data_IF_835536569242
#
_entry.id   IF_835536569242
#
_cell.length_a   1.000
_cell.length_b   1.000
_cell.length_c   1.000
_cell.angle_alpha   90.00
_cell.angle_beta   90.00
_cell.angle_gamma   90.00
#
_symmetry.space_group_name_H-M   'P 1'
#
loop_
_entity.id
_entity.type
_entity.pdbx_description
1 polymer ?
#
# COMPACT_ATOMS: atom_id res chain seq x y z
N UNK A 1 -14.55 19.52 30.29
CA UNK A 1 -16.05 18.40 29.53
C UNK A 1 -16.10 18.64 28.41
N UNK A 2 -16.04 17.04 27.68
CA UNK A 2 -16.27 16.67 26.28
C UNK A 2 -17.95 16.54 25.79
N UNK A 3 -17.98 17.64 24.53
CA UNK A 3 -19.24 17.57 23.85
C UNK A 3 -19.26 16.62 22.59
N UNK A 4 -20.28 15.81 22.34
CA UNK A 4 -19.89 15.39 21.37
C UNK A 4 -21.62 14.50 21.17
N UNK A 5 -21.62 13.85 19.33
CA UNK A 5 -23.26 13.70 19.29
C UNK A 5 -23.00 12.04 19.20
N UNK A 6 -24.23 11.51 19.54
CA UNK A 6 -24.10 10.08 19.62
C UNK A 6 -24.67 9.68 18.11
N UNK A 7 -23.75 8.83 17.39
CA UNK A 7 -24.04 8.51 16.15
C UNK A 7 -25.27 7.79 15.06
N UNK A 8 -25.99 6.94 16.75
CA UNK A 8 -27.38 6.71 15.87
C UNK A 8 -28.18 7.43 16.14
N UNK A 9 -28.52 8.81 17.18
CA UNK A 9 -29.75 9.54 17.43
C UNK A 9 -29.47 11.11 17.01
N UNK A 10 -28.15 11.56 16.88
CA UNK A 10 -27.82 12.69 16.80
C UNK A 10 -27.54 13.17 18.15
N UNK A 11 -28.25 12.60 19.42
CA UNK A 11 -28.44 13.12 21.08
C UNK A 11 -26.87 13.71 21.49
N UNK A 12 -26.81 15.23 22.02
CA UNK A 12 -25.82 15.42 21.88
C UNK A 12 -25.32 15.24 23.69
N UNK A 13 -24.20 14.86 23.97
CA UNK A 13 -24.22 14.49 25.36
C UNK A 13 -22.63 15.05 25.49
N UNK A 14 -22.47 14.65 27.28
CA UNK A 14 -21.29 15.60 27.84
C UNK A 14 -20.85 14.50 28.51
N UNK A 15 -19.62 13.98 28.73
CA UNK A 15 -18.61 13.89 29.33
C UNK A 15 -17.79 14.43 29.72
N UNK A 16 -16.91 13.48 31.26
CA UNK A 16 -15.95 14.53 32.27
C UNK A 16 -14.63 13.87 31.19
N UNK A 17 -14.15 15.08 31.20
CA UNK A 17 -12.22 14.34 30.50
C UNK A 17 -11.71 12.85 30.92
N UNK A 18 -12.18 12.68 32.55
CA UNK A 18 -11.80 10.91 32.61
C UNK A 18 -12.54 10.01 31.91
N UNK A 19 -13.66 10.37 31.41
CA UNK A 19 -13.89 8.69 30.38
C UNK A 19 -13.66 9.19 28.96
N UNK A 20 -12.58 9.93 28.70
CA UNK A 20 -11.79 9.89 27.15
C UNK A 20 -11.49 8.64 26.86
N UNK A 21 -11.87 7.78 25.46
CA UNK A 21 -11.94 6.80 24.98
C UNK A 21 -12.33 5.52 25.43
N UNK A 22 -13.26 6.09 26.63
CA UNK A 22 -14.26 4.77 27.30
C UNK A 22 -15.98 4.50 26.43
N UNK A 23 -16.32 4.26 26.75
CA UNK A 23 -17.60 3.72 25.88
C UNK A 23 -18.90 4.10 27.26
N UNK A 24 -19.69 5.03 26.78
CA UNK A 24 -20.60 5.85 27.26
C UNK A 24 -22.06 5.59 26.80
N UNK A 25 -23.10 5.18 27.45
CA UNK A 25 -24.66 5.20 27.13
C UNK A 25 -25.12 5.75 26.64
N UNK A 26 -25.70 6.04 25.15
CA UNK A 26 -26.48 7.17 25.03
C UNK A 26 -28.28 7.04 25.90
N UNK A 27 -28.04 7.76 26.92
CA UNK A 27 -29.31 8.66 27.57
C UNK A 27 -30.40 8.19 26.86
N UNK A 28 -30.59 8.62 25.20
CA UNK A 28 -31.28 8.59 24.72
C UNK A 28 -32.12 7.42 23.90
N UNK A 29 -31.24 6.60 23.26
CA UNK A 29 -31.18 5.40 22.43
C UNK A 29 -30.63 4.12 22.69
N UNK A 30 -29.94 4.17 24.22
CA UNK A 30 -29.33 3.00 25.02
C UNK A 30 -27.65 2.20 23.90
N UNK A 31 -27.64 2.94 23.26
CA UNK A 31 -26.08 2.81 22.10
C UNK A 31 -25.43 3.17 22.73
N UNK A 32 -23.71 2.25 22.90
CA UNK A 32 -22.55 2.48 23.16
C UNK A 32 -21.95 3.46 22.45
N UNK A 33 -21.44 4.57 22.98
CA UNK A 33 -20.70 5.63 21.78
C UNK A 33 -19.31 5.45 22.89
N UNK A 34 -18.34 5.66 21.68
CA UNK A 34 -17.12 5.86 22.13
C UNK A 34 -16.85 7.29 22.70
N UNK A 35 -16.51 7.51 23.99
CA UNK A 35 -16.02 9.21 24.30
C UNK A 35 -15.11 9.16 23.14
N UNK A 36 -14.55 10.43 22.18
CA UNK A 36 -13.93 10.87 21.49
C UNK A 36 -12.36 10.42 22.66
N UNK A 37 -11.57 10.01 21.84
CA UNK A 37 -9.89 10.05 22.93
C UNK A 37 -9.28 11.40 22.58
N UNK A 38 -9.92 11.74 21.28
CA UNK A 38 -8.73 13.21 20.94
C UNK A 38 -8.98 14.52 22.05
N UNK A 39 -8.60 14.90 22.26
CA UNK A 39 -9.21 16.47 23.20
C UNK A 39 -8.73 17.82 21.92
N UNK A 40 -9.88 17.97 21.28
CA UNK A 40 -9.82 18.52 20.02
C UNK A 40 -9.12 19.88 20.49
N UNK A 41 -9.08 20.54 21.56
CA UNK A 41 -8.64 22.36 21.94
C UNK A 41 -7.29 21.80 22.25
N UNK A 42 -6.94 20.48 22.40
CA UNK A 42 -5.13 20.75 22.63
C UNK A 42 -4.64 20.22 20.95
N UNK A 43 -4.94 20.04 19.91
CA UNK A 43 -4.65 20.75 19.09
C UNK A 43 -5.25 21.61 18.02
N UNK A 44 -3.67 22.48 18.24
CA UNK A 44 -3.49 23.48 17.15
C UNK A 44 -3.74 23.06 15.58
N UNK A 45 -5.14 24.13 15.24
CA UNK A 45 -5.31 24.21 14.04
C UNK A 45 -4.00 24.77 13.06
N UNK A 46 -3.34 23.34 12.32
CA UNK A 46 -2.48 23.45 11.43
C UNK A 46 -2.71 23.89 10.30
N UNK A 47 -1.98 24.56 9.45
CA UNK A 47 -1.94 24.77 7.78
C UNK A 47 -3.78 25.59 7.64
N UNK A 48 -3.36 25.99 6.30
CA UNK A 48 -4.46 26.70 5.41
C UNK A 48 -5.05 25.90 4.94
N UNK A 49 -6.72 25.87 5.25
CA UNK A 49 -7.50 25.25 4.52
C UNK A 49 -8.13 25.94 2.88
N UNK A 50 -7.83 27.35 2.80
CA UNK A 50 -7.91 27.91 2.20
C UNK A 50 -6.85 27.92 0.53
N UNK A 51 -6.47 28.11 -0.99
CA UNK A 51 -5.38 27.76 -1.47
C UNK A 51 -4.82 28.93 -0.82
N UNK A 52 -4.28 29.61 0.36
CA UNK A 52 -3.45 30.64 0.59
C UNK A 52 -2.06 29.88 1.06
N UNK A 53 -1.09 30.90 0.31
CA UNK A 53 0.35 29.97 0.61
C UNK A 53 0.71 30.11 2.05
N UNK A 54 0.93 28.95 2.65
CA UNK A 54 1.66 28.60 4.26
C UNK A 54 2.46 30.00 4.60
N UNK A 55 3.84 30.48 3.45
CA UNK A 55 4.82 31.21 3.77
C UNK A 55 4.18 32.37 3.35
N UNK A 56 3.90 32.88 2.98
CA UNK A 56 4.07 34.29 2.16
C UNK A 56 2.22 34.92 1.90
N UNK A 57 1.04 33.83 2.46
CA UNK A 57 -0.05 34.31 2.64
C UNK A 57 -0.89 35.37 1.53
N UNK A 58 -0.22 34.58 -0.09
CA UNK A 58 -1.07 35.03 -1.20
C UNK A 58 -1.61 34.18 -1.08
N UNK A 59 -3.09 34.34 -2.06
CA UNK A 59 -3.74 33.15 -2.77
C UNK A 59 -3.35 32.82 -4.50
N UNK A 60 -3.49 31.40 -3.99
CA UNK A 60 -3.16 30.85 -4.93
C UNK A 60 -4.57 30.72 -5.91
N UNK A 61 -4.35 30.47 -7.44
CA UNK A 61 -5.62 30.24 -8.46
C UNK A 61 -6.19 29.00 -8.10
N UNK A 62 -5.19 28.13 -7.55
CA UNK A 62 -5.98 26.60 -7.73
C UNK A 62 -5.42 26.22 -6.28
N UNK A 63 -5.94 25.62 -5.89
CA UNK A 63 -5.52 24.47 -4.49
C UNK A 63 -4.94 23.31 -4.95
N UNK A 64 -3.53 23.28 -4.59
CA UNK A 64 -2.85 22.11 -5.09
C UNK A 64 -3.38 20.79 -4.27
N UNK A 65 -3.01 19.43 -4.70
CA UNK A 65 -3.44 18.25 -4.28
C UNK A 65 -2.08 17.25 -3.92
N UNK A 66 -1.07 18.29 -4.30
CA UNK A 66 0.42 17.29 -3.97
C UNK A 66 1.44 18.70 -3.66
N UNK A 67 2.02 17.77 -3.36
CA UNK A 67 3.77 19.42 -2.69
C UNK A 67 3.85 19.84 -3.98
N UNK A 68 3.60 21.37 -3.64
CA UNK A 68 3.55 22.12 -4.72
C UNK A 68 4.69 23.73 -4.50
N UNK A 69 5.48 23.92 -5.40
CA UNK A 69 6.10 25.48 -5.30
C UNK A 69 5.17 26.91 -5.57
N UNK A 70 5.46 27.66 -4.41
CA UNK A 70 4.40 28.83 -4.26
C UNK A 70 5.20 29.93 -5.67
N UNK A 71 4.71 30.42 -6.75
CA UNK A 71 4.78 31.08 -7.40
C UNK A 71 5.17 32.70 -6.89
N UNK A 72 5.03 33.05 -5.96
CA UNK A 72 5.34 34.21 -5.39
C UNK A 72 6.27 34.24 -4.55
N UNK A 73 6.52 33.59 -3.43
CA UNK A 73 7.82 33.01 -2.80
C UNK A 73 8.75 32.07 -2.93
N UNK A 74 8.87 30.89 -3.98
CA UNK A 74 9.67 30.27 -4.59
C UNK A 74 9.87 28.99 -2.96
N UNK A 75 9.02 29.17 -2.11
CA UNK A 75 8.87 28.19 -1.14
C UNK A 75 8.40 26.74 -1.44
N UNK A 76 8.23 25.78 -1.35
CA UNK A 76 7.83 24.02 -1.45
C UNK A 76 6.73 24.41 -0.06
N UNK A 77 5.46 24.00 -0.43
CA UNK A 77 4.47 23.55 0.82
C UNK A 77 3.99 22.29 0.49
N UNK A 78 3.24 21.47 1.54
CA UNK A 78 2.75 20.54 1.28
C UNK A 78 1.55 20.39 1.56
N UNK A 79 0.94 19.46 1.36
CA UNK A 79 -0.83 19.37 0.80
C UNK A 79 -1.08 17.93 2.26
N UNK A 80 -1.56 18.60 3.37
CA UNK A 80 -2.04 17.36 4.04
C UNK A 80 -3.41 17.06 4.73
N UNK A 81 -3.67 15.76 5.18
CA UNK A 81 -4.97 15.84 5.99
C UNK A 81 -4.96 16.41 7.34
N UNK A 82 -5.43 17.15 7.63
CA UNK A 82 -5.78 17.22 9.51
C UNK A 82 -6.37 16.22 10.35
N UNK A 83 -6.10 15.10 11.49
CA UNK A 83 -6.13 14.44 12.11
C UNK A 83 -7.69 15.17 12.79
N UNK A 84 -7.81 16.28 12.88
CA UNK A 84 -8.58 16.53 14.04
C UNK A 84 -10.32 16.91 13.35
N UNK A 85 -10.35 16.99 11.79
CA UNK A 85 -11.20 17.37 10.82
C UNK A 85 -11.51 16.82 9.71
N UNK A 86 -9.99 15.71 9.21
CA UNK A 86 -9.91 15.41 8.18
C UNK A 86 -9.96 16.36 6.85
N UNK A 87 -9.47 17.32 6.76
CA UNK A 87 -10.00 18.26 5.78
C UNK A 87 -7.96 18.27 4.86
N UNK A 88 -8.34 18.84 3.97
CA UNK A 88 -7.13 18.70 3.18
C UNK A 88 -6.15 20.40 3.84
N UNK A 89 -5.09 20.55 4.25
CA UNK A 89 -4.58 21.71 4.29
C UNK A 89 -3.39 21.88 3.85
N UNK A 90 -3.09 23.60 3.47
CA UNK A 90 -1.72 23.68 2.93
C UNK A 90 -1.24 24.09 3.82
N UNK A 91 -0.03 23.56 4.07
CA UNK A 91 1.36 23.66 5.62
C UNK A 91 2.77 24.06 4.62
N UNK A 92 3.47 24.74 5.65
CA UNK A 92 4.81 24.49 5.70
C UNK A 92 5.62 23.18 6.02
N UNK A 93 7.04 23.08 6.10
CA UNK A 93 7.39 21.76 6.65
C UNK A 93 7.03 21.19 7.91
N UNK A 94 7.44 22.18 8.68
CA UNK A 94 7.52 22.28 9.91
C UNK A 94 5.86 21.83 10.20
N UNK A 95 4.95 22.73 10.03
CA UNK A 95 3.38 22.34 10.41
C UNK A 95 3.36 20.91 9.49
N UNK A 96 3.83 20.88 8.45
CA UNK A 96 3.44 19.06 8.46
C UNK A 96 4.06 18.15 9.29
N UNK A 97 5.30 18.30 9.49
CA UNK A 97 6.00 17.25 10.88
C UNK A 97 5.22 17.39 12.25
N UNK A 98 4.30 18.39 12.70
CA UNK A 98 3.17 18.40 13.67
C UNK A 98 2.30 17.88 13.28
N UNK A 99 1.54 18.15 12.44
CA UNK A 99 0.33 17.63 11.94
C UNK A 99 0.39 16.05 11.91
N UNK A 100 1.71 15.20 11.47
CA UNK A 100 2.50 14.00 11.69
C UNK A 100 2.47 13.53 12.70
N UNK A 101 2.95 14.41 13.57
CA UNK A 101 3.04 14.38 15.60
C UNK A 101 1.25 14.07 15.98
N UNK A 102 0.46 15.01 14.98
CA UNK A 102 -0.95 15.15 15.77
C UNK A 102 -1.47 13.77 15.20
N UNK A 103 -1.46 12.91 14.40
CA UNK A 103 -1.68 11.27 13.57
C UNK A 103 -1.52 10.63 14.62
N UNK A 104 -0.87 10.60 15.27
CA UNK A 104 0.18 9.85 16.32
C UNK A 104 -0.42 9.87 17.54
N UNK A 105 -0.93 10.41 18.30
CA UNK A 105 -0.78 10.34 19.54
C UNK A 105 -2.77 9.17 20.40
N UNK A 106 -3.28 9.47 18.74
CA UNK A 106 -4.52 8.71 18.88
C UNK A 106 -4.51 7.10 19.35
N UNK A 107 -3.16 6.68 18.85
CA UNK A 107 -2.71 4.92 19.49
C UNK A 107 -2.00 5.45 20.73
N UNK A 108 -1.73 6.22 21.77
CA UNK A 108 -0.98 6.22 23.12
C UNK A 108 0.68 5.28 22.56
N UNK A 109 0.95 5.12 21.91
CA UNK A 109 2.25 4.05 21.83
C UNK A 109 3.46 5.29 20.87
N UNK A 110 4.55 5.51 21.65
CA UNK A 110 5.78 5.65 20.53
C UNK A 110 5.94 5.66 18.83
N UNK A 111 6.01 6.10 17.75
CA UNK A 111 5.88 5.35 16.48
C UNK A 111 7.09 4.53 16.55
N UNK A 112 8.00 4.38 16.79
CA UNK A 112 8.68 2.83 17.20
C UNK A 112 8.29 1.57 17.55
N UNK A 113 6.93 1.94 18.61
CA UNK A 113 6.79 0.86 19.61
C UNK A 113 5.29 0.07 18.26
N UNK A 114 4.65 0.93 18.02
CA UNK A 114 3.15 0.99 17.14
C UNK A 114 3.74 -0.10 15.81
N UNK A 115 5.27 0.60 15.31
CA UNK A 115 6.13 0.21 13.87
C UNK A 115 6.46 -1.08 14.46
N UNK A 116 7.13 -1.46 15.59
CA UNK A 116 7.87 -2.71 15.89
C UNK A 116 5.96 -4.05 15.79
N UNK A 117 5.21 -3.40 16.70
CA UNK A 117 3.76 -4.21 16.52
C UNK A 117 3.50 -4.36 15.54
N UNK A 118 3.29 -3.48 14.53
CA UNK A 118 2.99 -3.87 13.38
C UNK A 118 3.61 -4.62 12.40
N UNK A 119 5.31 -4.72 12.96
CA UNK A 119 5.84 -5.74 11.88
C UNK A 119 5.95 -7.28 12.52
N UNK A 120 5.68 -7.12 14.09
CA UNK A 120 5.30 -8.35 14.41
C UNK A 120 4.43 -8.98 14.14
N UNK A 121 2.71 -8.37 14.27
CA UNK A 121 1.58 -8.49 13.08
C UNK A 121 1.74 -8.98 12.11
N UNK A 122 2.86 -8.59 11.19
CA UNK A 122 3.07 -9.15 9.31
C UNK A 122 3.87 -9.86 9.43
N UNK A 123 4.67 -10.36 10.66
CA UNK A 123 5.54 -11.06 10.33
C UNK A 123 4.64 -12.60 11.47
N UNK A 124 3.65 -12.42 12.28
CA UNK A 124 2.69 -13.44 12.05
C UNK A 124 2.21 -13.96 11.00
N UNK A 125 1.45 -13.22 10.60
CA UNK A 125 0.66 -13.59 9.35
C UNK A 125 1.15 -14.21 8.10
N UNK A 126 2.76 -13.53 8.35
CA UNK A 126 3.77 -14.39 6.93
C UNK A 126 4.11 -15.62 7.28
N UNK A 127 4.13 -16.07 9.16
CA UNK A 127 4.53 -17.23 9.64
C UNK A 127 3.33 -18.18 9.17
N UNK A 128 1.90 -17.87 9.55
CA UNK A 128 0.97 -18.51 9.45
C UNK A 128 0.76 -19.06 7.48
N UNK A 129 0.35 -17.94 6.95
CA UNK A 129 0.60 -17.95 5.77
C UNK A 129 1.94 -19.11 4.91
N UNK A 130 3.15 -18.86 5.36
CA UNK A 130 4.02 -20.04 5.04
C UNK A 130 3.95 -21.37 5.68
N UNK A 131 3.08 -21.23 6.46
CA UNK A 131 2.49 -23.09 7.30
C UNK A 131 1.74 -23.30 6.62
N UNK A 132 0.89 -22.29 5.56
CA UNK A 132 -0.60 -22.79 5.00
C UNK A 132 -0.16 -23.49 3.70
N UNK A 133 1.12 -22.39 2.87
CA UNK A 133 1.71 -22.51 1.78
C UNK A 133 2.01 -24.36 1.57
N UNK A 134 2.71 -24.84 2.63
CA UNK A 134 3.61 -25.78 3.05
C UNK A 134 2.79 -26.83 3.03
N UNK A 135 1.46 -26.45 3.91
CA UNK A 135 0.39 -27.53 3.75
C UNK A 135 -0.55 -27.98 2.71
N UNK A 136 -0.13 -26.81 1.85
CA UNK A 136 -1.03 -26.77 0.52
C UNK A 136 -0.30 -27.79 -0.75
N UNK A 137 0.71 -27.19 -0.22
CA UNK A 137 2.20 -27.94 -1.14
C UNK A 137 1.98 -29.69 -1.28
N UNK A 138 2.10 -30.01 0.05
CA UNK A 138 1.61 -31.57 0.68
C UNK A 138 0.76 -32.05 0.15
N UNK A 139 -0.56 -31.31 0.49
CA UNK A 139 -1.72 -31.44 -0.16
C UNK A 139 -2.09 -31.93 -1.45
N UNK A 140 -1.21 -31.39 -2.25
CA UNK A 140 -1.39 -30.88 -3.98
C UNK A 140 -2.45 -30.00 -4.28
N UNK A 141 -2.46 -28.78 -3.42
CA UNK A 141 -3.40 -27.66 -3.85
C UNK A 141 -2.68 -26.53 -4.06
N UNK A 142 -2.31 -26.50 -5.50
CA UNK A 142 -1.73 -25.71 -5.85
C UNK A 142 -2.25 -24.40 -6.26
N UNK A 143 -3.27 -24.37 -6.46
CA UNK A 143 -4.42 -23.04 -6.22
C UNK A 143 -4.21 -22.29 -5.03
N UNK A 144 -4.79 -23.01 -3.49
CA UNK A 144 -4.15 -22.46 -2.45
C UNK A 144 -2.51 -21.76 -2.34
N UNK A 145 -1.91 -22.86 -2.86
CA UNK A 145 -0.35 -22.86 -2.40
C UNK A 145 0.16 -21.43 -3.05
N UNK A 146 -0.77 -21.03 -4.41
CA UNK A 146 -0.40 -20.05 -5.53
C UNK A 146 -0.63 -18.68 -4.34
N UNK A 147 -2.10 -19.24 -3.62
CA UNK A 147 -2.98 -17.61 -3.44
C UNK A 147 -2.38 -17.23 -1.88
N UNK A 148 -1.69 -18.49 -1.41
CA UNK A 148 -0.51 -17.92 -0.03
C UNK A 148 0.56 -16.97 -0.30
N UNK A 149 1.61 -17.51 -1.49
CA UNK A 149 1.86 -16.72 -1.93
C UNK A 149 2.16 -15.65 -2.53
N UNK A 150 1.02 -15.33 -3.06
CA UNK A 150 0.54 -14.15 -3.24
C UNK A 150 0.30 -12.84 -2.24
N UNK A 151 -0.07 -13.26 -1.48
CA UNK A 151 -0.71 -12.81 -0.20
C UNK A 151 0.39 -12.42 0.45
N UNK A 152 1.42 -12.92 0.87
CA UNK A 152 3.15 -13.24 1.21
C UNK A 152 3.65 -11.81 0.34
N UNK A 153 3.58 -11.88 -0.80
CA UNK A 153 4.01 -11.13 -1.32
C UNK A 153 3.35 -9.50 -0.80
N UNK A 154 2.34 -9.69 -1.13
CA UNK A 154 1.50 -8.05 -0.91
C UNK A 154 1.84 -7.74 0.43
N UNK A 155 1.66 -8.48 1.75
CA UNK A 155 2.61 -8.46 2.71
C UNK A 155 3.80 -7.92 3.12
N UNK A 156 4.91 -8.06 1.98
CA UNK A 156 6.33 -7.82 2.10
C UNK A 156 6.39 -6.17 1.39
N UNK A 157 5.30 -6.40 0.36
CA UNK A 157 5.12 -4.97 -0.38
C UNK A 157 4.89 -3.99 0.67
N UNK A 158 3.63 -4.73 1.32
CA UNK A 158 2.76 -3.06 1.95
C UNK A 158 3.78 -2.62 3.65
N UNK A 159 4.89 -3.82 3.86
CA UNK A 159 5.92 -3.63 4.88
C UNK A 159 6.86 -2.69 4.35
N UNK A 160 7.24 -2.77 3.30
CA UNK A 160 8.68 -1.76 2.60
C UNK A 160 8.07 -0.34 2.35
N UNK A 161 6.78 -0.36 1.72
CA UNK A 161 6.08 0.87 1.77
C UNK A 161 5.60 1.79 2.87
N UNK A 162 5.05 0.96 3.88
CA UNK A 162 4.95 1.26 4.74
C UNK A 162 6.84 2.12 5.67
N UNK A 163 7.45 1.32 5.70
CA UNK A 163 8.36 1.84 6.03
C UNK A 163 8.92 2.93 5.11
N UNK A 164 9.07 3.13 3.93
CA UNK A 164 8.96 4.23 2.84
C UNK A 164 8.16 5.91 3.21
N UNK A 165 6.97 5.18 3.46
CA UNK A 165 6.41 6.52 4.15
C UNK A 165 6.59 7.07 5.30
N UNK A 166 6.89 6.44 6.00
CA UNK A 166 7.02 6.95 7.53
C UNK A 166 8.46 7.36 8.20
N UNK A 167 9.53 7.17 7.33
CA UNK A 167 10.93 7.34 7.54
C UNK A 167 10.96 8.39 6.38
N UNK A 168 10.57 9.49 6.49
CA UNK A 168 11.23 10.39 5.87
C UNK A 168 12.73 10.85 5.13
N UNK A 169 13.77 10.38 6.26
CA UNK A 169 15.25 10.67 6.04
C UNK A 169 15.60 9.26 6.40
N UNK A 170 15.52 8.01 5.13
CA UNK A 170 16.20 7.06 5.39
C UNK A 170 17.69 7.28 5.29
N UNK A 171 17.96 8.52 5.45
CA UNK A 171 19.68 8.23 5.64
C UNK A 171 20.57 7.48 6.65
N UNK A 172 19.87 6.37 7.45
CA UNK A 172 19.98 5.21 8.02
C UNK A 172 20.19 4.68 7.34
N UNK A 173 21.33 3.89 6.58
CA UNK A 173 21.78 2.52 5.71
C UNK A 173 20.64 1.43 6.13
N UNK A 174 20.66 1.04 7.13
CA UNK A 174 19.92 -0.24 7.45
C UNK A 174 18.17 0.23 7.20
N UNK A 175 17.60 1.11 7.11
CA UNK A 175 16.29 1.00 7.16
C UNK A 175 16.16 1.03 5.67
N UNK A 176 17.04 1.66 4.35
CA UNK A 176 17.04 1.34 3.12
C UNK A 176 17.11 -0.19 2.99
N UNK A 177 18.29 -0.67 3.18
CA UNK A 177 18.60 -1.93 2.87
C UNK A 177 17.80 -3.10 3.44
N UNK A 178 16.68 -2.87 4.73
CA UNK A 178 16.00 -3.42 4.97
C UNK A 178 14.59 -3.54 3.69
N UNK A 179 14.43 -2.08 3.45
CA UNK A 179 13.37 -1.68 2.39
C UNK A 179 13.39 -2.22 0.96
N UNK A 180 14.59 -2.53 0.33
CA UNK A 180 15.50 -3.12 -0.29
C UNK A 180 15.29 -4.54 -0.55
N UNK A 181 15.35 -4.90 0.56
CA UNK A 181 15.69 -6.22 0.84
C UNK A 181 14.08 -6.86 0.55
N UNK A 182 12.83 -6.27 1.48
CA UNK A 182 11.73 -6.78 1.54
C UNK A 182 11.15 -6.38 -0.17
N UNK A 183 11.36 -5.87 -0.82
CA UNK A 183 10.63 -5.88 -1.60
C UNK A 183 11.34 -6.34 -3.07
N UNK A 184 12.90 -6.94 -2.84
CA UNK A 184 13.11 -7.90 -3.65
C UNK A 184 13.08 -9.21 -3.53
N UNK A 185 12.39 -9.60 -2.29
CA UNK A 185 11.83 -10.52 -1.88
C UNK A 185 10.03 -11.00 -2.32
N UNK A 186 9.57 -10.01 -1.87
CA UNK A 186 8.17 -9.43 -2.63
C UNK A 186 8.19 -10.19 -4.24
N UNK A 187 9.27 -9.32 -5.08
CA UNK A 187 9.46 -9.43 -6.60
C UNK A 187 9.44 -11.25 -6.78
N UNK A 188 10.42 -12.02 -6.04
CA UNK A 188 10.84 -12.84 -6.32
C UNK A 188 9.54 -13.85 -5.80
N UNK A 189 8.66 -13.48 -4.99
CA UNK A 189 7.52 -14.35 -4.74
C UNK A 189 6.49 -13.99 -5.68
N UNK A 190 6.06 -12.57 -5.80
CA UNK A 190 5.41 -12.35 -7.34
C UNK A 190 5.56 -13.22 -8.78
N UNK A 191 6.88 -13.27 -9.06
CA UNK A 191 7.59 -14.50 -9.49
C UNK A 191 7.32 -15.89 -9.75
N UNK A 192 7.42 -16.28 -8.63
CA UNK A 192 7.06 -17.51 -8.35
C UNK A 192 5.31 -18.05 -8.01
N UNK A 193 4.38 -16.87 -8.30
CA UNK A 193 2.76 -16.85 -8.04
C UNK A 193 2.84 -16.87 -9.73
N UNK A 194 4.21 -15.92 -10.57
CA UNK A 194 3.74 -16.20 -12.02
C UNK A 194 3.91 -17.58 -12.69
N UNK A 195 5.13 -17.81 -12.34
CA UNK A 195 5.66 -19.75 -12.79
C UNK A 195 4.68 -20.39 -12.47
N UNK A 196 3.64 -20.56 -11.18
CA UNK A 196 2.62 -20.94 -11.16
C UNK A 196 1.42 -21.13 -12.07
N UNK A 197 1.19 -19.85 -11.92
CA UNK A 197 -0.21 -19.21 -13.13
C UNK A 197 0.22 -19.95 -14.75
N UNK A 198 1.46 -19.50 -15.30
CA UNK A 198 1.99 -20.27 -16.29
C UNK A 198 2.25 -21.42 -16.49
N UNK A 199 2.06 -22.47 -15.24
CA UNK A 199 2.00 -24.27 -15.19
C UNK A 199 0.68 -24.12 -14.77
N UNK A 200 -0.40 -23.25 -14.81
CA UNK A 200 -1.78 -24.07 -14.93
C UNK A 200 -2.56 -23.97 -13.40
N UNK A 201 -2.11 -23.38 -12.32
CA UNK A 201 -2.08 -23.17 -11.42
C UNK A 201 -3.16 -22.56 -11.51
N UNK A 202 -4.81 -22.22 -10.93
CA UNK A 202 -5.68 -20.74 -10.90
C UNK A 202 -6.34 -21.20 -9.48
N UNK A 203 -7.34 -20.00 -9.48
CA UNK A 203 -8.01 -19.56 -8.52
C UNK A 203 -9.05 -20.61 -7.72
N UNK A 204 -9.31 -21.67 -8.24
CA UNK A 204 -10.04 -22.83 -7.96
C UNK A 204 -9.89 -24.13 -7.42
N UNK A 205 -8.38 -23.94 -7.17
CA UNK A 205 -8.07 -25.10 -6.44
C UNK A 205 -7.01 -26.51 -7.70
N UNK A 206 -7.48 -26.18 -8.87
CA UNK A 206 -6.86 -26.93 -9.78
C UNK A 206 -5.66 -26.87 -10.84
N UNK A 207 -5.23 -27.88 -10.40
CA UNK A 207 -3.85 -27.66 -10.96
C UNK A 207 -4.07 -28.58 -12.16
N UNK A 208 -4.37 -28.07 -13.55
CA UNK A 208 -4.47 -28.44 -14.55
C UNK A 208 -2.99 -28.20 -15.60
N UNK A 209 -2.03 -29.66 -15.09
CA UNK A 209 -1.07 -29.66 -16.26
C UNK A 209 -1.24 -29.91 -18.04
N UNK A 210 -2.25 -30.50 -17.82
CA UNK A 210 -2.67 -30.92 -19.29
C UNK A 210 -3.57 -29.80 -20.16
N UNK A 211 -3.94 -28.62 -19.43
CA UNK A 211 -4.20 -27.20 -20.03
C UNK A 211 -3.65 -26.98 -21.09
N UNK A 212 -3.47 -27.56 -22.24
CA UNK A 212 -2.26 -27.11 -23.19
C UNK A 212 -2.50 -25.83 -24.21
N UNK A 213 -4.09 -25.33 -23.75
CA UNK A 213 -4.38 -24.22 -24.42
C UNK A 213 -4.30 -23.27 -23.07
N UNK A 214 -3.48 -22.47 -22.69
CA UNK A 214 -2.80 -21.51 -22.18
C UNK A 214 -3.85 -20.14 -23.02
N UNK A 215 -4.15 -19.88 -22.59
CA UNK A 215 -4.88 -18.29 -23.58
C UNK A 215 -4.31 -16.94 -22.93
N UNK A 216 -3.97 -15.97 -23.28
CA UNK A 216 -3.63 -14.54 -23.73
C UNK A 216 -3.99 -13.76 -21.96
N UNK A 217 -4.32 -14.75 -21.23
CA UNK A 217 -4.57 -14.54 -19.09
C UNK A 217 -3.59 -14.95 -18.03
N UNK A 218 -2.41 -15.80 -18.85
CA UNK A 218 -1.77 -16.68 -18.20
C UNK A 218 -1.30 -15.71 -16.89
N UNK A 219 -1.16 -14.57 -16.53
CA UNK A 219 -0.66 -13.95 -15.67
C UNK A 219 -2.02 -12.97 -15.32
N UNK A 220 -2.47 -12.76 -14.14
CA UNK A 220 -3.05 -11.73 -13.57
C UNK A 220 -2.21 -10.39 -14.05
N UNK A 221 -2.85 -9.83 -14.73
CA UNK A 221 -1.83 -8.29 -15.15
C UNK A 221 -1.99 -7.37 -13.69
N UNK A 222 -2.63 -7.43 -12.60
CA UNK A 222 -2.45 -7.12 -11.49
C UNK A 222 -0.59 -7.32 -10.70
N UNK A 223 -0.73 -8.81 -11.31
CA UNK A 223 0.73 -8.93 -10.71
C UNK A 223 2.04 -8.26 -11.25
N UNK A 224 1.66 -8.35 -12.20
CA UNK A 224 2.68 -7.69 -13.48
C UNK A 224 2.97 -6.24 -13.67
N UNK A 225 1.60 -5.61 -13.26
CA UNK A 225 1.62 -4.06 -12.22
C UNK A 225 2.56 -4.16 -11.25
N UNK A 226 2.26 -4.89 -10.43
CA UNK A 226 3.33 -4.55 -9.19
C UNK A 226 4.67 -5.13 -9.02
N UNK A 227 4.61 -6.17 -10.29
CA UNK A 227 6.00 -6.44 -10.25
C UNK A 227 6.90 -4.79 -10.81
N UNK A 228 6.55 -4.47 -11.78
CA UNK A 228 6.90 -3.91 -12.29
C UNK A 228 7.01 -1.80 -11.36
N UNK A 229 5.64 -1.60 -10.64
CA UNK A 229 6.16 -0.89 -9.28
C UNK A 229 7.48 -1.66 -8.93
N UNK A 230 7.17 -2.27 -8.21
CA UNK A 230 9.00 -2.72 -7.50
C UNK A 230 10.00 -2.85 -8.08
N UNK A 231 10.05 -2.54 -9.45
CA UNK A 231 11.20 -2.31 -10.26
C UNK A 231 11.39 -1.09 -10.31
N UNK A 232 10.41 -0.41 -10.75
CA UNK A 232 11.01 1.33 -10.50
C UNK A 232 11.57 1.83 -9.60
N UNK A 233 10.81 1.23 -8.42
CA UNK A 233 11.25 1.93 -7.07
C UNK A 233 12.56 0.93 -6.60
N UNK A 234 12.90 -0.18 -6.60
CA UNK A 234 14.27 -0.73 -6.68
C UNK A 234 14.98 0.26 -8.22
N UNK A 235 15.19 0.78 -8.99
CA UNK A 235 15.76 1.02 -10.25
C UNK A 235 16.57 -0.18 -10.18
N UNK A 236 15.98 -1.50 -10.32
CA UNK A 236 16.28 -2.34 -11.25
C UNK A 236 16.37 -2.79 -12.60
N UNK A 237 17.18 -3.19 -13.31
CA UNK A 237 17.00 -3.11 -14.98
C UNK A 237 16.37 -4.44 -15.21
N UNK A 238 15.66 -4.55 -15.97
CA UNK A 238 14.71 -5.65 -15.86
C UNK A 238 15.26 -7.29 -16.08
N UNK A 239 16.63 -7.01 -17.18
CA UNK A 239 17.43 -8.27 -17.49
C UNK A 239 17.61 -9.15 -16.24
N UNK A 240 17.62 -8.00 -15.25
CA UNK A 240 17.96 -8.99 -13.68
C UNK A 240 16.82 -9.99 -13.56
N UNK A 241 15.51 -10.01 -13.92
CA UNK A 241 14.39 -10.57 -13.52
C UNK A 241 14.61 -11.94 -13.86
N UNK A 242 15.40 -11.99 -15.36
CA UNK A 242 15.77 -13.39 -15.76
C UNK A 242 16.52 -14.22 -14.79
N UNK A 243 17.77 -13.27 -14.76
CA UNK A 243 18.38 -14.06 -12.94
C UNK A 243 17.26 -14.65 -12.09
N UNK A 244 16.40 -13.71 -11.46
CA UNK A 244 15.68 -13.99 -10.42
C UNK A 244 14.84 -15.24 -10.97
N UNK A 245 14.05 -14.82 -12.12
CA UNK A 245 13.16 -16.19 -12.48
C UNK A 245 13.63 -17.52 -12.46
N UNK A 246 14.95 -17.34 -13.00
CA UNK A 246 15.78 -18.95 -13.13
C UNK A 246 16.01 -19.65 -11.74
N UNK A 247 16.61 -18.32 -10.79
CA UNK A 247 16.38 -19.22 -9.40
C UNK A 247 15.12 -19.44 -8.65
N UNK A 248 14.05 -18.56 -9.14
CA UNK A 248 12.60 -19.50 -8.75
C UNK A 248 12.39 -20.31 -9.13
N UNK A 249 12.68 -20.78 -10.36
CA UNK A 249 12.45 -22.15 -11.03
C UNK A 249 12.90 -23.09 -10.44
N UNK A 250 14.65 -22.90 -10.10
CA UNK A 250 15.16 -24.29 -9.88
C UNK A 250 14.69 -24.57 -8.44
N UNK A 251 14.00 -24.18 -7.51
CA UNK A 251 13.71 -24.23 -6.16
C UNK A 251 12.32 -25.10 -6.93
N UNK A 252 11.79 -25.27 -7.81
CA UNK A 252 10.89 -25.87 -8.16
C UNK A 252 10.58 -26.86 -9.64
N UNK A 253 12.21 -27.07 -9.47
CA UNK A 253 12.37 -28.18 -10.76
C UNK A 253 11.77 -29.72 -10.95
N UNK A 254 11.64 -29.82 -9.27
CA UNK A 254 10.78 -31.12 -9.15
C UNK A 254 9.67 -31.47 -9.30
N UNK A 255 8.84 -30.36 -9.77
CA UNK A 255 7.79 -30.29 -10.11
C UNK A 255 7.38 -30.78 -11.44
N UNK A 256 6.40 -31.40 -11.90
CA UNK A 256 6.58 -31.56 -13.31
C UNK A 256 5.47 -31.02 -14.07
N UNK A 257 5.80 -29.50 -13.79
CA UNK A 257 5.58 -28.71 -14.71
C UNK A 257 5.38 -28.85 -16.19
N UNK A 258 4.07 -28.19 -16.89
CA UNK A 258 4.01 -28.55 -18.46
C UNK A 258 5.40 -27.31 -19.56
N UNK A 259 5.31 -26.53 -18.50
CA UNK A 259 6.27 -25.71 -19.26
C UNK A 259 7.83 -25.66 -18.88
N UNK A 260 8.66 -26.18 -20.08
CA UNK A 260 10.39 -25.74 -19.29
C UNK A 260 10.15 -24.53 -18.40
N UNK A 261 11.39 -24.49 -18.22
CA UNK A 261 11.94 -22.93 -17.70
C UNK A 261 11.81 -21.85 -18.37
N UNK A 262 12.44 -22.20 -19.51
CA UNK A 262 13.01 -21.49 -20.79
C UNK A 262 11.58 -20.78 -21.50
N UNK A 263 10.47 -21.90 -21.69
CA UNK A 263 9.23 -21.54 -22.30
C UNK A 263 8.67 -20.62 -21.55
N UNK A 264 8.48 -21.30 -20.01
CA UNK A 264 7.56 -19.76 -19.01
C UNK A 264 8.44 -18.48 -18.79
N UNK A 265 9.73 -18.52 -18.99
CA UNK A 265 10.20 -17.20 -18.84
C UNK A 265 10.07 -16.49 -20.37
N UNK A 266 9.62 -17.14 -21.13
CA UNK A 266 9.40 -16.14 -22.51
C UNK A 266 7.93 -15.61 -22.47
N UNK A 267 6.88 -16.35 -21.95
CA UNK A 267 5.75 -15.93 -21.82
C UNK A 267 5.83 -15.20 -20.80
N UNK A 268 6.32 -15.14 -19.84
CA UNK A 268 6.59 -14.53 -18.38
C UNK A 268 6.86 -12.71 -18.86
N UNK A 269 7.91 -12.85 -20.08
CA UNK A 269 8.56 -11.80 -20.51
C UNK A 269 7.50 -11.17 -21.83
N UNK A 270 7.06 -11.83 -22.35
CA UNK A 270 5.54 -11.43 -23.40
C UNK A 270 4.55 -11.00 -22.73
N UNK A 271 3.87 -11.24 -21.39
CA UNK A 271 3.34 -10.38 -20.40
C UNK A 271 3.59 -9.26 -20.07
N UNK A 272 4.65 -9.02 -19.54
CA UNK A 272 5.16 -7.55 -19.25
C UNK A 272 5.10 -6.74 -20.30
N UNK A 273 5.65 -7.21 -21.92
CA UNK A 273 5.52 -6.24 -23.51
C UNK A 273 4.41 -5.91 -23.73
N UNK A 274 3.47 -7.10 -23.54
CA UNK A 274 2.19 -6.81 -23.18
C UNK A 274 1.57 -5.37 -22.62
N UNK A 275 1.63 -5.89 -21.27
CA UNK A 275 1.27 -4.97 -20.23
C UNK A 275 1.88 -3.86 -20.59
N UNK A 276 3.13 -3.29 -21.07
CA UNK A 276 3.79 -2.17 -21.37
C UNK A 276 3.09 -1.43 -22.71
N UNK A 277 2.09 -1.66 -23.61
CA UNK A 277 1.54 -1.78 -24.69
C UNK A 277 0.42 -1.04 -24.11
N UNK A 278 -0.11 -2.23 -23.27
CA UNK A 278 -1.59 -1.66 -22.67
C UNK A 278 -1.36 -0.35 -21.92
N UNK A 279 -0.67 -0.19 -20.50
CA UNK A 279 -0.65 1.08 -19.94
C UNK A 279 -0.28 2.28 -21.44
N UNK A 280 0.38 2.06 -22.40
CA UNK A 280 1.05 3.25 -23.12
C UNK A 280 -0.68 3.51 -23.06
N UNK A 281 -1.10 2.02 -24.13
CA UNK A 281 -2.58 2.94 -24.97
C UNK A 281 -3.82 3.37 -24.07
N UNK A 282 -3.21 3.44 -22.97
CA UNK A 282 -4.80 3.99 -21.80
C UNK A 282 -3.95 5.47 -21.35
N UNK A 283 -2.80 5.22 -20.95
CA UNK A 283 -2.49 7.08 -21.18
C UNK A 283 -2.50 7.83 -22.38
N UNK A 284 -3.00 7.58 -23.61
CA UNK A 284 -2.95 8.31 -24.51
C UNK A 284 -4.79 8.29 -24.27
N UNK A 285 -4.95 7.40 -24.39
CA UNK A 285 -6.81 7.64 -24.36
C UNK A 285 -7.38 8.62 -23.03
N UNK A 286 -6.42 8.45 -21.72
CA UNK A 286 -6.61 9.61 -21.14
C UNK A 286 -6.07 10.81 -21.15
N UNK A 287 -5.13 11.00 -22.03
CA UNK A 287 -4.56 12.18 -22.23
C UNK A 287 -5.76 13.03 -23.20
N UNK A 288 -6.09 11.81 -24.33
CA UNK A 288 -7.38 12.62 -25.57
C UNK A 288 -8.66 12.94 -24.41
N UNK A 289 -9.15 11.98 -23.35
CA UNK A 289 -10.40 12.67 -22.78
C UNK A 289 -9.88 13.91 -22.17
N UNK A 290 -8.43 13.90 -21.39
CA UNK A 290 -8.64 15.16 -20.99
C UNK A 290 -8.28 16.69 -21.78
N UNK A 291 -8.18 16.43 -22.86
CA UNK A 291 -7.81 17.16 -24.13
C UNK A 291 -9.59 18.09 -24.58
N UNK A 292 -10.02 16.92 -24.31
CA UNK A 292 -11.61 17.09 -24.53
C UNK A 292 -12.28 17.71 -23.68
N UNK A 293 -12.25 17.82 -22.51
CA UNK A 293 -12.70 18.35 -21.72
C UNK A 293 -12.09 20.09 -21.12
N UNK A 294 -11.39 20.15 -21.69
CA UNK A 294 -10.51 21.54 -21.97
C UNK A 294 -10.97 22.79 -22.91
N UNK A 295 -12.22 22.19 -24.09
CA UNK A 295 -12.51 22.94 -25.26
C UNK A 295 -13.92 23.48 -24.66
#
# INVERSE_FOLDING_TARGET
MIRFSCSKCNEVMEAPESLRGENLKCPKCGYLEKVSGENPDLMKPLGNFEPICPYCNKLLEIKPKRRSKCLHCGNFFRVRTRPQDGKQVLVTEAEAEEIRKQYWPGYGREPENWLKDKQQEWHKQLDELNRQSTENVKAGNWGLYRNCKLEMARGLWQEASFILINFEHPAESDHQTKVKTLMKQAIAIFIEVSLFDLNGANNHDEFNPTQTKVQFWDIAPAVIDWITELIENLKIERDNLKQTFYKVAEKHKSLPFPLSTDEAWKRFKDAFDDYDKMVITNKNNQKYFNNIQEV
#
